data_IF_570149782635
#
_entry.id   IF_570149782635
#
_cell.length_a   1.000
_cell.length_b   1.000
_cell.length_c   1.000
_cell.angle_alpha   90.00
_cell.angle_beta   90.00
_cell.angle_gamma   90.00
#
_symmetry.space_group_name_H-M   'P 1'
#
loop_
_entity.id
_entity.type
_entity.pdbx_description
1 polymer ?
#
# COMPACT_ATOMS: atom_id res chain seq x y z
N UNK A 1 -11.51 -6.29 -5.97
CA UNK A 1 -11.37 -7.67 -6.97
C UNK A 1 -12.25 -8.87 -5.99
N UNK A 2 -12.05 -9.22 -4.78
CA UNK A 2 -12.64 -10.49 -4.19
C UNK A 2 -14.10 -10.60 -4.55
N UNK A 3 -15.10 -9.07 -4.18
CA UNK A 3 -16.16 -9.21 -4.70
C UNK A 3 -16.72 -9.52 -5.98
N UNK A 4 -16.28 -8.04 -6.43
CA UNK A 4 -16.76 -8.03 -8.21
C UNK A 4 -15.78 -9.09 -9.43
N UNK A 5 -14.80 -9.43 -8.61
CA UNK A 5 -14.40 -10.66 -9.78
C UNK A 5 -13.42 -9.94 -10.72
N UNK A 6 -13.13 -8.56 -10.75
CA UNK A 6 -12.71 -7.95 -11.45
C UNK A 6 -11.45 -6.92 -11.21
N UNK A 7 -10.35 -7.02 -11.86
CA UNK A 7 -8.81 -6.28 -11.32
C UNK A 7 -7.75 -7.36 -12.10
N UNK A 8 -6.59 -6.45 -12.21
CA UNK A 8 -5.30 -6.92 -12.34
C UNK A 8 -4.27 -7.08 -11.04
N UNK A 9 -2.89 -7.60 -11.65
CA UNK A 9 -1.69 -7.65 -10.54
C UNK A 9 -1.86 -5.67 -10.20
N UNK A 10 -1.21 -5.24 -9.05
CA UNK A 10 -1.17 -4.04 -9.17
C UNK A 10 0.07 -3.29 -10.12
N UNK A 11 1.11 -4.13 -10.29
CA UNK A 11 2.28 -3.78 -10.79
C UNK A 11 1.78 -3.60 -11.93
N UNK A 12 1.24 -4.26 -13.03
CA UNK A 12 0.54 -4.85 -14.49
C UNK A 12 -0.18 -3.43 -14.45
N UNK A 13 -1.26 -3.30 -13.64
CA UNK A 13 -1.94 -1.81 -13.77
C UNK A 13 -1.15 0.03 -13.95
N UNK A 14 0.05 -0.64 -12.96
CA UNK A 14 0.74 0.73 -12.92
C UNK A 14 1.63 0.63 -14.36
N UNK A 15 2.24 -0.22 -14.66
CA UNK A 15 2.67 -0.20 -16.46
C UNK A 15 1.64 0.36 -17.43
N UNK A 16 0.77 -0.83 -17.23
CA UNK A 16 -0.64 -0.34 -18.27
C UNK A 16 -0.37 1.12 -18.61
N UNK A 17 -1.04 1.84 -17.38
CA UNK A 17 -1.26 3.43 -17.38
C UNK A 17 -0.35 4.16 -17.24
N UNK A 18 1.00 4.12 -17.22
CA UNK A 18 2.45 4.34 -16.74
C UNK A 18 2.65 5.00 -18.91
N UNK A 19 2.42 3.80 -19.27
CA UNK A 19 2.42 3.85 -20.75
C UNK A 19 1.56 4.34 -21.34
N UNK A 20 0.45 4.39 -21.31
CA UNK A 20 -1.01 4.91 -21.53
C UNK A 20 -1.18 6.24 -21.65
N UNK A 21 -0.08 7.11 -20.38
CA UNK A 21 -0.57 8.27 -20.06
C UNK A 21 0.63 9.15 -20.05
N UNK A 22 2.23 8.25 -20.43
CA UNK A 22 3.50 8.93 -20.94
C UNK A 22 3.12 9.71 -21.96
N UNK A 23 2.50 9.43 -23.46
CA UNK A 23 2.29 10.64 -24.28
C UNK A 23 1.88 12.44 -24.23
N UNK A 24 1.48 11.84 -22.59
CA UNK A 24 0.05 12.94 -22.72
C UNK A 24 0.60 13.94 -21.53
N UNK A 25 2.31 13.36 -20.83
CA UNK A 25 2.45 13.59 -19.62
C UNK A 25 1.82 13.93 -18.66
N UNK A 26 0.81 12.63 -18.52
CA UNK A 26 -0.14 13.10 -17.24
C UNK A 26 0.83 11.79 -16.23
N UNK A 27 1.00 12.22 -14.78
CA UNK A 27 1.29 11.67 -13.66
C UNK A 27 0.44 10.61 -13.71
N UNK A 28 0.72 9.47 -13.14
CA UNK A 28 0.06 7.80 -12.64
C UNK A 28 0.31 8.20 -11.18
N UNK A 29 -0.93 7.95 -10.11
CA UNK A 29 -1.17 7.62 -8.91
C UNK A 29 -0.77 6.22 -8.91
N UNK A 30 -0.47 5.52 -8.19
CA UNK A 30 -0.08 4.18 -7.45
C UNK A 30 -1.07 3.88 -6.11
N UNK A 31 -2.50 3.89 -6.77
CA UNK A 31 -3.61 3.45 -5.25
C UNK A 31 -3.60 1.68 -5.04
N UNK A 32 -2.67 1.83 -3.60
CA UNK A 32 -3.40 0.50 -3.04
C UNK A 32 -1.76 -0.49 -3.18
N UNK A 33 -1.89 -1.32 -2.57
CA UNK A 33 -1.06 -2.91 -2.23
C UNK A 33 0.18 -2.65 -1.91
N UNK A 34 0.76 -1.30 -1.35
CA UNK A 34 2.03 -0.87 -0.64
C UNK A 34 1.49 -1.21 1.25
N UNK A 35 2.63 -2.56 1.26
CA UNK A 35 3.09 -2.82 2.86
C UNK A 35 4.19 -2.25 3.27
N UNK A 36 5.52 -2.44 2.25
CA UNK A 36 6.37 -2.04 2.89
C UNK A 36 7.08 -0.99 1.47
N UNK A 37 8.13 -0.31 2.60
CA UNK A 37 9.26 0.65 1.99
C UNK A 37 9.48 -0.01 0.47
N UNK A 38 9.75 -1.01 0.32
CA UNK A 38 10.07 -2.01 -1.08
C UNK A 38 8.97 -1.78 -2.30
N UNK A 39 7.78 -2.13 -1.84
CA UNK A 39 6.35 -1.69 -2.81
C UNK A 39 6.47 0.02 -3.42
N UNK A 40 6.98 0.53 -2.76
CA UNK A 40 6.88 2.05 -3.35
C UNK A 40 8.37 2.47 -4.35
N UNK A 41 9.25 1.44 -4.29
CA UNK A 41 10.52 1.19 -5.19
C UNK A 41 9.71 0.81 -6.33
N UNK A 42 9.61 -0.13 -6.22
CA UNK A 42 8.47 -1.02 -7.35
C UNK A 42 7.22 -0.16 -8.23
N UNK A 43 6.67 0.77 -7.33
CA UNK A 43 5.73 1.27 -7.88
C UNK A 43 6.10 2.46 -9.02
N UNK A 44 7.01 2.90 -8.35
CA UNK A 44 7.96 3.96 -8.92
C UNK A 44 8.81 3.73 -9.86
N UNK A 45 9.68 2.31 -10.34
CA UNK A 45 10.06 1.93 -11.12
C UNK A 45 9.29 1.52 -12.66
N UNK A 46 8.07 1.06 -11.96
CA UNK A 46 6.84 0.46 -12.98
C UNK A 46 6.31 1.96 -13.83
N UNK A 47 6.48 3.13 -12.88
CA UNK A 47 5.81 4.37 -13.96
C UNK A 47 5.02 4.84 -13.12
N UNK A 48 4.74 4.81 -11.70
CA UNK A 48 4.13 5.25 -10.69
C UNK A 48 4.88 6.97 -10.48
N UNK A 49 4.20 8.16 -10.28
CA UNK A 49 4.72 9.13 -10.10
C UNK A 49 4.31 9.57 -8.54
N UNK A 50 3.42 8.72 -7.95
CA UNK A 50 3.07 8.98 -6.77
C UNK A 50 2.41 7.66 -6.32
N UNK A 51 2.53 7.57 -4.52
CA UNK A 51 2.32 6.48 -4.34
C UNK A 51 0.72 6.99 -3.07
N UNK A 52 -0.02 6.06 -3.01
CA UNK A 52 -1.54 6.55 -2.06
C UNK A 52 -1.37 5.34 -1.65
N UNK A 53 -1.74 5.75 0.31
CA UNK A 53 -1.50 4.57 0.88
C UNK A 53 -2.01 4.70 2.21
N UNK A 54 -3.15 4.04 1.84
CA UNK A 54 -4.48 3.97 2.75
C UNK A 54 -4.22 3.16 4.36
N UNK A 55 -3.91 1.60 4.41
CA UNK A 55 -4.04 0.98 5.05
C UNK A 55 -2.57 1.25 5.49
N UNK A 56 -1.70 1.62 5.24
CA UNK A 56 -0.04 2.22 5.98
C UNK A 56 -0.53 3.13 6.90
N UNK A 57 -1.01 4.45 6.63
CA UNK A 57 -0.99 5.66 7.18
C UNK A 57 -2.25 5.45 8.18
N UNK A 58 -3.33 4.13 8.27
CA UNK A 58 -4.60 4.49 8.89
C UNK A 58 -3.79 3.87 10.26
N UNK A 59 -3.02 3.59 10.56
CA UNK A 59 -2.24 2.84 11.68
C UNK A 59 -1.37 3.79 12.50
N UNK A 60 -1.71 5.57 11.88
CA UNK A 60 -0.76 6.71 12.29
C UNK A 60 -1.20 7.43 13.52
N UNK A 61 -0.94 8.14 14.00
CA UNK A 61 -1.67 8.93 15.31
C UNK A 61 -2.69 9.32 14.78
N UNK A 62 -1.89 10.67 13.80
CA UNK A 62 -2.79 11.56 12.76
C UNK A 62 -4.35 10.85 12.24
N UNK A 63 -3.99 9.68 11.88
CA UNK A 63 -5.27 8.72 11.23
C UNK A 63 -6.31 9.01 12.56
N UNK A 64 -7.84 9.78 11.78
CA UNK A 64 -8.98 9.55 12.18
C UNK A 64 -9.58 8.61 13.25
N UNK A 65 -9.23 7.62 12.68
CA UNK A 65 -9.70 6.03 13.41
C UNK A 65 -9.65 6.41 14.72
N UNK A 66 -10.31 5.54 15.60
CA UNK A 66 -9.89 5.52 17.36
C UNK A 66 -9.05 4.57 17.37
N UNK A 67 -8.48 4.97 19.11
CA UNK A 67 -7.48 4.13 19.00
C UNK A 67 -8.36 3.35 20.24
N UNK A 68 -7.72 1.67 19.90
CA UNK A 68 -7.96 0.82 21.17
C UNK A 68 -6.51 -0.02 21.51
N UNK A 69 -7.21 -0.54 22.66
CA UNK A 69 -6.44 -1.26 23.11
C UNK A 69 -6.88 -2.71 23.46
N UNK A 70 -5.95 -3.62 22.17
CA UNK A 70 -6.60 -5.14 22.28
C UNK A 70 -5.01 -5.36 23.30
N UNK A 71 -5.22 -7.27 23.74
CA UNK A 71 -4.55 -7.53 24.13
C UNK A 71 -2.98 -7.12 24.23
N UNK A 72 -2.87 -6.27 25.24
CA UNK A 72 -1.97 -5.15 25.93
C UNK A 72 -1.10 -4.53 24.21
N UNK A 73 -2.05 -4.27 23.24
CA UNK A 73 -1.21 -3.34 21.80
C UNK A 73 -2.24 -2.59 21.55
N UNK A 74 -1.87 -1.42 21.28
CA UNK A 74 -2.63 -0.25 20.32
C UNK A 74 -2.79 -0.47 18.98
N UNK A 75 -4.00 -0.19 18.50
CA UNK A 75 -4.56 -0.22 17.48
C UNK A 75 -5.10 0.93 16.91
N UNK A 76 -5.35 1.11 15.69
CA UNK A 76 -6.27 1.56 15.11
C UNK A 76 -7.37 1.43 14.66
N UNK A 77 -9.03 1.87 14.70
CA UNK A 77 -9.93 1.53 13.82
C UNK A 77 -9.97 1.78 12.38
N UNK A 78 -10.14 0.70 11.69
CA UNK A 78 -10.08 1.16 9.89
C UNK A 78 -11.34 0.64 9.61
N UNK A 79 -11.30 1.34 8.55
CA UNK A 79 -12.64 1.11 7.72
C UNK A 79 -12.28 1.52 6.02
N UNK A 80 -12.04 0.19 5.28
CA UNK A 80 -12.25 0.56 3.62
C UNK A 80 -12.97 0.97 2.95
N UNK A 81 -13.36 2.49 2.24
CA UNK A 81 -14.28 2.68 1.67
C UNK A 81 -15.04 2.50 1.27
N UNK A 82 -15.30 1.04 0.68
CA UNK A 82 -16.50 -0.08 0.57
C UNK A 82 -16.99 -0.57 1.77
N UNK A 83 -16.71 -0.67 2.29
CA UNK A 83 -17.25 -0.70 3.65
C UNK A 83 -18.56 -0.33 4.16
N UNK A 84 -19.81 -0.65 5.55
CA UNK A 84 -21.00 -0.47 5.11
C UNK A 84 -20.79 0.38 5.71
N UNK A 85 -20.56 1.10 7.24
CA UNK A 85 -19.65 1.89 7.73
C UNK A 85 -19.17 3.44 7.13
N UNK A 86 -18.47 2.90 5.80
CA UNK A 86 -17.93 4.08 4.96
C UNK A 86 -19.08 4.44 4.16
N UNK A 87 -19.82 3.51 3.80
CA UNK A 87 -20.64 3.88 2.63
C UNK A 87 -22.05 4.62 3.58
N UNK A 88 -22.14 4.40 4.76
CA UNK A 88 -23.35 5.07 5.29
C UNK A 88 -23.17 6.52 5.53
N UNK A 89 -21.27 7.13 5.82
CA UNK A 89 -20.45 7.97 5.70
C UNK A 89 -20.71 8.41 4.27
N UNK A 90 -20.89 8.48 3.59
CA UNK A 90 -21.17 9.73 2.44
C UNK A 90 -20.19 8.82 1.32
N UNK A 91 -19.77 7.00 1.67
CA UNK A 91 -19.25 7.26 0.19
C UNK A 91 -19.65 5.86 -0.62
N UNK A 92 -21.05 6.31 -0.49
CA UNK A 92 -21.94 5.26 -1.51
C UNK A 92 -21.98 5.59 -3.24
N UNK A 93 -21.91 7.15 -3.66
CA UNK A 93 -21.28 7.43 -4.91
C UNK A 93 -20.46 6.60 -5.38
N UNK A 94 -19.21 6.27 -4.96
CA UNK A 94 -17.97 5.94 -5.52
C UNK A 94 -18.25 4.17 -6.16
N UNK A 95 -19.14 3.92 -5.22
CA UNK A 95 -19.75 2.63 -5.58
C UNK A 95 -21.11 2.26 -6.21
N UNK A 96 -21.51 3.32 -7.04
CA UNK A 96 -23.03 3.49 -7.88
C UNK A 96 -24.13 2.95 -7.10
N UNK A 97 -24.23 2.93 -5.39
CA UNK A 97 -24.68 2.42 -4.89
C UNK A 97 -25.87 3.52 -3.65
N UNK A 98 -25.85 5.07 -4.33
CA UNK A 98 -26.73 6.01 -4.01
C UNK A 98 -27.86 5.73 -3.27
N UNK A 99 -28.81 5.24 -4.56
CA UNK A 99 -30.19 5.01 -4.28
C UNK A 99 -30.50 3.73 -4.12
N UNK A 100 -29.32 2.71 -3.63
CA UNK A 100 -29.60 1.08 -3.09
C UNK A 100 -30.29 0.99 -1.69
N UNK A 101 -31.65 0.57 -1.78
CA UNK A 101 -32.22 0.25 -0.50
C UNK A 101 -32.24 -1.39 0.12
N UNK A 102 -30.59 -1.55 -0.24
CA UNK A 102 -29.38 -2.52 0.44
C UNK A 102 -27.99 -2.31 -0.16
N UNK A 103 -27.01 -2.13 0.89
CA UNK A 103 -25.54 -1.90 0.37
C UNK A 103 -25.10 -3.42 0.30
N UNK A 104 -24.51 -3.26 -0.61
CA UNK A 104 -23.20 -4.59 -0.94
C UNK A 104 -21.86 -4.28 -0.68
N UNK A 105 -21.25 -4.59 0.79
CA UNK A 105 -20.25 -4.38 0.54
C UNK A 105 -19.07 -4.65 -0.14
N UNK A 106 -18.27 -3.90 -0.38
CA UNK A 106 -16.78 -4.38 -0.68
C UNK A 106 -15.78 -4.31 -0.36
N UNK A 107 -15.90 -4.01 0.61
CA UNK A 107 -14.43 -3.27 1.68
C UNK A 107 -14.69 -3.80 3.12
N UNK A 108 -13.57 -3.91 3.85
CA UNK A 108 -13.75 -4.70 5.30
C UNK A 108 -13.52 -3.48 6.37
N UNK A 109 -13.91 -3.63 7.46
CA UNK A 109 -14.14 -3.03 8.57
C UNK A 109 -12.79 -3.59 9.97
N UNK A 110 -11.88 -3.51 10.14
CA UNK A 110 -11.42 -3.83 11.32
C UNK A 110 -10.36 -2.35 11.95
N UNK A 111 -9.36 -3.66 12.22
CA UNK A 111 -8.19 -2.66 13.31
C UNK A 111 -6.93 -2.81 12.49
N UNK A 112 -5.87 -1.58 12.87
CA UNK A 112 -4.39 -1.92 12.20
C UNK A 112 -3.55 -1.58 13.08
N UNK A 113 -2.39 -2.35 13.08
CA UNK A 113 -1.33 -2.20 14.22
C UNK A 113 -1.21 -0.37 14.50
N UNK A 114 -1.27 0.05 15.86
CA UNK A 114 -0.86 1.28 16.05
C UNK A 114 0.73 1.62 15.32
N UNK A 115 1.39 2.48 15.02
CA UNK A 115 2.55 2.63 13.97
C UNK A 115 3.43 4.20 14.38
N UNK A 116 2.84 4.82 15.50
CA UNK A 116 3.04 6.05 15.95
C UNK A 116 3.19 7.52 14.73
N UNK A 117 3.86 8.56 14.93
CA UNK A 117 3.18 9.58 14.01
C UNK A 117 3.58 9.29 12.09
N UNK A 118 3.02 9.93 11.42
CA UNK A 118 3.04 10.05 10.42
C UNK A 118 4.36 10.09 9.56
N UNK A 119 4.95 11.46 10.30
CA UNK A 119 6.83 11.57 10.53
C UNK A 119 7.57 10.66 10.37
N UNK A 120 7.65 9.50 11.14
CA UNK A 120 8.32 8.70 11.91
C UNK A 120 8.31 7.47 10.45
N UNK A 121 6.84 7.62 10.17
CA UNK A 121 6.31 6.56 9.20
C UNK A 121 6.92 6.91 7.58
N UNK A 122 6.75 8.37 7.48
CA UNK A 122 7.33 8.66 6.55
C UNK A 122 8.72 8.82 6.24
N UNK A 123 9.25 9.02 7.03
CA UNK A 123 10.99 8.76 7.27
C UNK A 123 11.33 7.37 6.62
N UNK A 124 10.75 6.64 7.51
CA UNK A 124 11.01 5.28 7.25
C UNK A 124 10.91 4.79 5.60
N UNK A 125 9.62 4.91 5.21
CA UNK A 125 9.36 4.71 3.65
C UNK A 125 10.61 5.41 2.77
N UNK A 126 10.97 6.45 2.73
CA UNK A 126 11.40 7.18 1.94
C UNK A 126 12.91 6.96 2.55
N UNK A 127 13.70 6.47 3.57
CA UNK A 127 15.10 5.46 4.10
C UNK A 127 14.75 3.74 3.28
N UNK A 128 13.51 3.50 3.16
CA UNK A 128 13.44 2.41 1.92
C UNK A 128 13.71 2.35 0.24
N UNK A 129 13.22 3.69 0.24
CA UNK A 129 13.11 4.13 -1.17
C UNK A 129 14.71 4.71 -1.64
N UNK A 130 15.04 4.89 -0.69
CA UNK A 130 16.52 5.56 -0.85
C UNK A 130 17.39 4.34 -0.92
N UNK A 131 17.15 3.59 -0.07
CA UNK A 131 18.17 2.03 -0.30
C UNK A 131 17.82 1.26 -1.37
N UNK A 132 16.70 1.75 -2.19
CA UNK A 132 16.19 0.67 -3.32
C UNK A 132 17.03 1.55 -4.39
N UNK A 133 16.68 2.94 -4.60
CA UNK A 133 17.46 3.70 -5.51
C UNK A 133 18.88 3.44 -5.46
N UNK A 134 19.70 3.08 -4.31
CA UNK A 134 21.05 2.35 -4.31
C UNK A 134 21.66 1.23 -4.80
N UNK A 135 20.48 0.29 -4.45
CA UNK A 135 20.55 -0.80 -4.92
C UNK A 135 20.58 -0.89 -6.78
N UNK A 136 19.71 0.07 -6.83
CA UNK A 136 19.46 0.05 -8.72
C UNK A 136 20.89 0.84 -9.33
N UNK A 137 21.61 1.26 -8.57
CA UNK A 137 22.32 2.54 -9.07
C UNK A 137 21.82 3.69 -9.86
N UNK A 138 20.49 4.77 -9.33
CA UNK A 138 19.84 5.65 -9.91
C UNK A 138 20.33 6.27 -8.39
N UNK A 139 19.91 7.53 -9.18
CA UNK A 139 20.59 8.61 -8.78
C UNK A 139 19.00 9.48 -8.05
N UNK A 140 18.44 9.20 -9.37
CA UNK A 140 17.50 10.15 -9.45
C UNK A 140 15.81 9.70 -9.23
N UNK A 141 14.80 9.70 -9.36
CA UNK A 141 13.25 9.08 -9.18
C UNK A 141 13.22 8.55 -10.63
N UNK A 142 13.74 9.83 -11.61
CA UNK A 142 13.61 9.02 -13.15
C UNK A 142 14.89 8.22 -13.41
N UNK A 143 15.89 8.14 -13.00
CA UNK A 143 16.57 7.13 -13.58
C UNK A 143 15.87 5.79 -13.56
N UNK A 144 15.30 5.83 -11.67
CA UNK A 144 14.77 4.76 -11.14
C UNK A 144 13.64 4.03 -12.38
N UNK A 145 12.53 4.96 -12.89
CA UNK A 145 11.90 4.44 -13.84
C UNK A 145 12.35 4.03 -14.86
N UNK A 146 13.64 4.96 -15.62
CA UNK A 146 14.00 4.04 -16.71
C UNK A 146 15.23 3.09 -16.80
N UNK A 147 15.58 2.88 -15.79
CA UNK A 147 16.60 2.03 -15.22
C UNK A 147 16.39 0.81 -14.51
N UNK A 148 15.17 0.90 -13.89
CA UNK A 148 14.86 -0.07 -12.94
C UNK A 148 14.44 -1.30 -13.87
N UNK A 149 14.61 -2.63 -13.64
CA UNK A 149 14.32 -4.01 -13.96
C UNK A 149 13.46 -5.07 -13.19
N UNK A 150 12.68 -5.43 -13.62
CA UNK A 150 11.81 -6.49 -12.92
C UNK A 150 11.95 -7.67 -13.67
N UNK A 151 12.39 -8.59 -12.39
CA UNK A 151 12.17 -10.27 -12.39
C UNK A 151 11.20 -10.75 -11.97
N UNK A 152 10.46 -12.20 -12.70
CA UNK A 152 9.63 -12.49 -12.12
C UNK A 152 9.97 -13.99 -10.91
N UNK A 153 9.51 -13.83 -9.70
CA UNK A 153 10.01 -14.59 -8.91
C UNK A 153 9.25 -16.09 -8.60
N UNK A 154 9.23 -16.74 -8.57
CA UNK A 154 7.99 -17.80 -7.84
C UNK A 154 7.72 -17.96 -5.96
N UNK A 155 6.51 -18.38 -5.66
CA UNK A 155 6.77 -18.38 -4.18
C UNK A 155 7.79 -18.67 -3.16
N UNK A 156 8.65 -19.72 -3.61
CA UNK A 156 9.19 -20.08 -3.36
C UNK A 156 10.20 -18.86 -3.17
N UNK A 157 10.23 -18.52 -4.21
CA UNK A 157 11.60 -17.20 -4.19
C UNK A 157 11.53 -16.14 -3.00
N UNK A 158 9.47 -16.04 -3.26
CA UNK A 158 9.22 -14.77 -1.90
C UNK A 158 9.38 -15.19 -0.62
N UNK A 159 9.26 -16.38 -0.71
CA UNK A 159 9.59 -16.67 1.09
C UNK A 159 10.96 -16.72 1.35
N UNK A 160 12.24 -16.77 0.45
CA UNK A 160 13.49 -16.52 0.11
C UNK A 160 13.81 -15.59 0.29
N UNK A 161 13.01 -14.33 -0.18
CA UNK A 161 13.25 -12.85 -0.19
C UNK A 161 12.80 -12.02 1.55
N UNK A 162 11.84 -12.96 2.12
CA UNK A 162 11.68 -12.65 3.50
C UNK A 162 12.93 -13.31 4.63
N UNK A 163 12.97 -12.78 5.65
CA UNK A 163 13.28 -13.47 7.09
C UNK A 163 12.81 -14.67 6.93
N UNK A 164 14.00 -15.59 6.73
CA UNK A 164 13.48 -17.09 7.19
C UNK A 164 14.41 -17.98 8.13
N UNK A 165 13.83 -19.27 8.84
CA UNK A 165 14.67 -19.77 9.57
C UNK A 165 15.18 -19.29 10.57
N UNK A 166 14.49 -17.94 11.06
CA UNK A 166 14.98 -16.95 12.34
C UNK A 166 13.22 -16.79 13.03
N UNK A 167 13.20 -16.75 14.05
CA UNK A 167 12.32 -16.31 14.87
C UNK A 167 12.57 -14.71 15.14
N UNK A 168 11.91 -13.99 14.76
CA UNK A 168 11.72 -12.50 14.96
C UNK A 168 11.44 -11.96 16.02
N UNK A 169 12.93 -11.69 17.64
CA UNK A 169 11.82 -11.58 18.45
C UNK A 169 11.70 -9.62 18.82
N UNK A 170 12.71 -8.88 17.55
CA UNK A 170 12.30 -7.52 17.41
C UNK A 170 12.26 -6.78 16.25
N UNK A 171 10.70 -6.73 15.87
CA UNK A 171 10.38 -6.11 14.66
C UNK A 171 11.31 -4.87 14.24
N UNK A 172 11.84 -5.12 13.28
CA UNK A 172 12.38 -3.47 12.76
C UNK A 172 11.17 -2.29 12.45
N UNK A 173 11.44 -1.09 12.48
CA UNK A 173 10.34 -0.09 12.07
C UNK A 173 10.22 0.24 11.00
N UNK A 174 10.69 -1.32 9.76
CA UNK A 174 9.57 -0.65 8.63
C UNK A 174 9.52 -2.06 8.29
N UNK A 175 9.55 -2.88 9.09
CA UNK A 175 9.21 -4.39 8.33
C UNK A 175 8.10 -5.26 10.07
N UNK A 176 7.27 -5.98 9.37
CA UNK A 176 6.15 -6.58 10.48
C UNK A 176 6.11 -7.70 9.87
N UNK A 177 5.87 -8.83 10.55
CA UNK A 177 5.32 -10.23 10.07
C UNK A 177 3.79 -10.12 10.12
N UNK A 178 3.05 -9.95 8.78
CA UNK A 178 1.96 -10.29 9.17
C UNK A 178 1.44 -11.88 9.64
N UNK A 179 0.71 -11.77 11.16
CA UNK A 179 0.18 -12.71 11.23
C UNK A 179 -1.10 -13.16 10.42
#
# INVERSE_FOLDING_TARGET
>A
RVVAGIGVPQITAIFDCAEAAKPYGIPVIADGGIKFSGDIVKAIAAGASVCMLGSYFAGCEESPGETELFQGRKYKVYRGMGSIAAMENGSKDRYFQQNAKKLVPEGVEGRIAFKGSVEDSVYQLMGGLRAGMGYCGTRTIDELRENGRFVRITSAGLRESHPHDIQITKEAPNYSVEH
#
